data_IF_330960391201
#
_entry.id   IF_330960391201
#
_cell.length_a   1.000
_cell.length_b   1.000
_cell.length_c   1.000
_cell.angle_alpha   90.00
_cell.angle_beta   90.00
_cell.angle_gamma   90.00
#
_symmetry.space_group_name_H-M   'P 1'
#
loop_
_entity.id
_entity.type
_entity.pdbx_description
1 polymer ?
#
# COMPACT_ATOMS: atom_id res chain seq x y z
N UNK A 1 4.09 -2.90 -56.77
CA UNK A 1 4.34 -1.82 -55.96
C UNK A 1 2.86 -0.49 -55.67
N UNK A 2 2.69 -0.43 -55.00
CA UNK A 2 1.65 0.69 -54.64
C UNK A 2 1.91 1.43 -53.22
N UNK A 3 3.05 2.32 -53.03
CA UNK A 3 3.19 3.45 -51.78
C UNK A 3 2.49 4.82 -52.63
N UNK A 4 1.40 4.95 -51.51
CA UNK A 4 1.35 6.37 -51.90
C UNK A 4 1.96 7.05 -51.65
N UNK A 5 1.40 8.33 -52.27
CA UNK A 5 2.25 9.47 -52.33
C UNK A 5 2.19 10.32 -51.48
N UNK A 6 1.36 10.05 -50.11
CA UNK A 6 1.22 10.54 -49.03
C UNK A 6 1.84 10.26 -48.10
N UNK A 7 3.16 9.90 -48.19
CA UNK A 7 3.97 8.96 -47.86
C UNK A 7 5.52 10.05 -48.01
N UNK A 8 4.66 10.70 -49.18
CA UNK A 8 6.36 10.83 -50.13
C UNK A 8 6.98 12.74 -49.34
N UNK A 9 5.83 12.97 -48.49
CA UNK A 9 5.94 14.91 -48.14
C UNK A 9 5.50 14.51 -46.59
N UNK A 10 5.77 14.16 -46.41
CA UNK A 10 6.39 14.10 -44.33
C UNK A 10 7.45 13.33 -43.85
N UNK A 11 8.63 13.79 -45.02
CA UNK A 11 9.81 12.95 -44.57
C UNK A 11 10.23 14.30 -43.83
N UNK A 12 9.96 14.58 -42.58
CA UNK A 12 10.87 14.68 -41.36
C UNK A 12 10.90 13.61 -40.27
N UNK A 13 10.61 12.93 -39.89
CA UNK A 13 11.12 12.18 -38.93
C UNK A 13 13.05 12.04 -38.53
N UNK A 14 13.05 13.12 -38.30
CA UNK A 14 14.43 13.76 -37.61
C UNK A 14 15.07 12.45 -36.86
N UNK A 15 15.87 12.18 -36.96
CA UNK A 15 17.17 11.10 -36.23
C UNK A 15 16.33 11.15 -34.69
N UNK A 16 16.04 12.79 -34.27
CA UNK A 16 15.15 13.18 -32.79
C UNK A 16 13.91 12.50 -32.72
N UNK A 17 13.10 12.20 -33.53
CA UNK A 17 11.94 11.69 -33.21
C UNK A 17 12.05 9.76 -33.35
N UNK A 18 13.03 8.99 -33.70
CA UNK A 18 13.18 7.96 -33.39
C UNK A 18 13.62 8.04 -31.66
N UNK A 19 14.32 8.72 -31.21
CA UNK A 19 14.98 9.03 -29.64
C UNK A 19 14.00 9.07 -28.82
N UNK A 20 13.06 9.69 -29.08
CA UNK A 20 11.31 10.09 -28.19
C UNK A 20 10.92 8.89 -28.11
N UNK A 21 10.64 7.82 -28.98
CA UNK A 21 9.52 6.85 -29.12
C UNK A 21 10.45 5.94 -28.64
N UNK A 22 11.66 5.62 -28.37
CA UNK A 22 12.48 4.96 -27.08
C UNK A 22 11.60 5.17 -25.55
N UNK A 23 12.06 6.60 -25.37
CA UNK A 23 11.76 6.67 -23.87
C UNK A 23 9.99 6.76 -23.77
N UNK A 24 9.99 7.12 -24.93
CA UNK A 24 8.33 7.07 -24.41
C UNK A 24 7.45 5.78 -23.94
N UNK A 25 8.13 4.47 -24.87
CA UNK A 25 7.66 3.02 -25.17
C UNK A 25 7.77 2.66 -23.34
N UNK A 26 9.04 2.78 -22.77
CA UNK A 26 9.72 2.81 -21.40
C UNK A 26 8.82 3.43 -20.46
N UNK A 27 8.05 4.57 -20.45
CA UNK A 27 6.73 5.77 -19.57
C UNK A 27 6.19 4.78 -19.73
N UNK A 28 5.10 4.43 -20.94
CA UNK A 28 3.93 4.18 -21.07
C UNK A 28 3.93 2.34 -20.33
N UNK A 29 5.77 1.54 -20.82
CA UNK A 29 5.42 0.53 -20.17
C UNK A 29 5.83 0.42 -18.61
N UNK A 30 6.25 1.83 -18.03
CA UNK A 30 6.22 1.61 -16.54
C UNK A 30 4.37 2.16 -15.93
N UNK A 31 3.90 3.02 -16.64
CA UNK A 31 2.87 2.99 -16.07
C UNK A 31 1.60 1.93 -16.03
N UNK A 32 1.84 1.36 -17.19
CA UNK A 32 1.24 -0.10 -17.96
C UNK A 32 1.37 -1.36 -16.00
N UNK A 33 2.93 -1.42 -15.75
CA UNK A 33 3.46 -2.31 -14.91
C UNK A 33 2.94 -1.62 -13.78
N UNK A 34 2.91 -0.35 -12.86
CA UNK A 34 2.30 0.05 -12.34
C UNK A 34 0.76 0.11 -11.99
N UNK A 35 0.16 0.13 -13.13
CA UNK A 35 -1.35 -0.20 -12.96
C UNK A 35 -1.61 -1.50 -12.63
N UNK A 36 -0.70 -2.81 -13.14
CA UNK A 36 -0.66 -3.97 -12.29
C UNK A 36 -0.26 -4.27 -11.19
N UNK A 37 0.40 -3.03 -10.47
CA UNK A 37 1.41 -3.46 -9.15
C UNK A 37 0.18 -2.76 -8.34
N UNK A 38 -0.50 -1.56 -8.67
CA UNK A 38 -1.60 -1.07 -8.01
C UNK A 38 -2.73 -1.83 -8.09
N UNK A 39 -3.37 -2.91 -9.11
CA UNK A 39 -4.72 -3.77 -9.08
C UNK A 39 -4.46 -4.76 -7.80
N UNK A 40 -3.20 -5.33 -7.50
CA UNK A 40 -3.32 -6.40 -6.38
C UNK A 40 -3.90 -7.70 -6.87
N UNK A 41 -3.68 -7.96 -8.21
CA UNK A 41 -4.58 -9.55 -8.74
C UNK A 41 -3.99 -10.40 -8.39
N UNK A 42 -5.01 -11.45 -7.71
CA UNK A 42 -4.38 -12.44 -6.78
C UNK A 42 -3.94 -13.26 -8.27
N UNK A 43 -2.74 -13.98 -7.73
CA UNK A 43 -1.64 -14.44 -8.35
C UNK A 43 -0.66 -14.25 -9.35
N UNK A 44 -0.61 -12.74 -9.15
CA UNK A 44 0.28 -11.77 -10.18
C UNK A 44 1.65 -11.88 -9.18
N UNK A 45 2.63 -11.60 -9.63
CA UNK A 45 3.62 -11.07 -9.07
C UNK A 45 3.87 -9.97 -8.15
N UNK A 46 2.85 -8.99 -8.43
CA UNK A 46 3.05 -7.80 -7.72
C UNK A 46 1.91 -8.28 -6.10
N UNK A 47 1.47 -9.22 -5.95
CA UNK A 47 0.29 -9.85 -4.99
C UNK A 47 0.99 -9.61 -3.71
N UNK A 48 1.60 -9.95 -3.14
CA UNK A 48 3.02 -10.36 -2.32
C UNK A 48 3.47 -8.55 -1.74
N UNK A 49 3.46 -7.30 -2.91
CA UNK A 49 4.03 -6.10 -2.17
C UNK A 49 2.62 -5.32 -1.81
N UNK A 50 1.79 -5.79 -2.92
CA UNK A 50 0.44 -5.52 -3.01
C UNK A 50 0.07 -5.31 -0.96
N UNK A 51 -0.42 -6.52 -0.87
CA UNK A 51 -0.66 -7.33 0.10
C UNK A 51 -0.26 -6.51 1.69
N UNK A 52 1.67 -6.55 1.94
CA UNK A 52 2.12 -5.41 2.66
C UNK A 52 1.90 -4.29 2.67
N UNK A 53 1.72 -3.90 1.76
CA UNK A 53 1.43 -2.08 1.64
C UNK A 53 0.03 -1.79 2.10
N UNK A 54 -1.13 -2.34 1.48
CA UNK A 54 -2.19 -2.39 2.36
C UNK A 54 -2.50 -2.41 3.79
N UNK A 55 -1.80 -3.40 4.39
CA UNK A 55 -1.30 -4.02 6.20
C UNK A 55 -1.01 -2.96 6.40
N UNK A 56 0.03 -2.30 5.70
CA UNK A 56 1.45 -1.10 6.44
C UNK A 56 0.50 0.11 6.31
N UNK A 57 -0.91 0.30 5.43
CA UNK A 57 -2.11 1.41 5.73
C UNK A 57 -2.89 1.09 6.51
N UNK A 58 -3.09 -0.02 6.90
CA UNK A 58 -3.84 -0.10 7.95
C UNK A 58 -3.26 -0.02 9.14
N UNK A 59 -2.25 -0.58 9.41
CA UNK A 59 -1.56 0.03 10.76
C UNK A 59 -1.72 1.31 10.65
N UNK A 60 -1.22 2.36 9.84
CA UNK A 60 -0.97 3.78 9.80
C UNK A 60 -2.49 4.39 10.03
N UNK A 61 -3.77 3.72 9.44
CA UNK A 61 -4.86 4.15 9.66
C UNK A 61 -5.37 3.91 10.90
N UNK A 62 -4.97 2.67 11.77
CA UNK A 62 -5.04 2.41 13.17
C UNK A 62 -4.10 3.72 14.06
N UNK A 63 -3.24 3.87 13.83
CA UNK A 63 -2.07 5.00 14.48
C UNK A 63 -2.87 6.07 14.75
N UNK A 64 -3.35 6.44 13.38
CA UNK A 64 -4.49 7.74 13.22
C UNK A 64 -5.75 8.02 14.34
N UNK A 65 -6.37 6.56 14.08
CA UNK A 65 -7.62 6.51 14.23
C UNK A 65 -7.37 6.42 16.11
N UNK A 66 -6.31 6.48 16.66
CA UNK A 66 -6.36 6.15 18.18
C UNK A 66 -6.35 7.47 18.77
N UNK A 67 -6.31 8.59 17.93
CA UNK A 67 -6.63 9.70 18.60
C UNK A 67 -7.86 10.34 18.56
N UNK A 68 -8.73 10.23 17.67
CA UNK A 68 -10.21 10.04 17.34
C UNK A 68 -10.92 9.42 18.58
N UNK A 69 -10.55 8.09 18.72
CA UNK A 69 -11.11 7.23 19.53
C UNK A 69 -11.25 7.78 21.00
N UNK A 70 -9.30 8.46 21.67
CA UNK A 70 -9.70 9.13 23.02
C UNK A 70 -10.44 10.37 23.00
N UNK A 71 -10.90 11.36 21.67
CA UNK A 71 -11.75 12.26 21.90
C UNK A 71 -13.08 11.88 21.87
N UNK A 72 -13.14 10.76 20.86
CA UNK A 72 -14.75 10.62 21.40
C UNK A 72 -15.19 9.78 22.79
N UNK A 73 -13.86 9.49 23.32
CA UNK A 73 -14.25 8.73 24.48
C UNK A 73 -14.72 9.43 25.76
N UNK A 74 -13.67 10.81 25.54
CA UNK A 74 -13.87 11.88 26.54
C UNK A 74 -15.40 12.75 26.30
N UNK A 75 -15.52 12.65 25.29
CA UNK A 75 -16.96 13.23 24.90
C UNK A 75 -18.14 12.29 25.50
N UNK A 76 -18.18 11.25 25.63
CA UNK A 76 -18.92 9.97 26.00
C UNK A 76 -18.85 10.21 27.24
N UNK A 77 -17.93 10.09 28.20
CA UNK A 77 -17.75 10.84 29.33
C UNK A 77 -18.50 12.02 29.65
N UNK A 78 -18.22 13.06 29.20
CA UNK A 78 -19.11 14.01 29.57
C UNK A 78 -20.05 14.18 29.65
N UNK A 79 -21.05 13.40 28.49
CA UNK A 79 -22.18 13.04 28.07
C UNK A 79 -22.90 12.03 29.02
N UNK A 80 -22.48 11.87 30.19
CA UNK A 80 -22.82 10.62 30.78
C UNK A 80 -23.19 8.92 30.11
N UNK A 81 -22.30 8.37 28.62
CA UNK A 81 -22.97 7.93 28.22
C UNK A 81 -21.57 6.29 28.53
N UNK A 82 -21.65 6.19 29.97
CA UNK A 82 -20.87 5.43 30.27
C UNK A 82 -20.22 4.00 29.58
N UNK A 83 -21.24 2.97 29.40
CA UNK A 83 -21.95 2.01 28.81
C UNK A 83 -21.18 1.86 27.59
N UNK A 84 -21.46 3.06 26.79
CA UNK A 84 -21.32 3.08 25.21
C UNK A 84 -19.33 3.46 25.47
N UNK A 85 -19.00 4.46 26.12
CA UNK A 85 -17.65 4.64 25.96
C UNK A 85 -17.11 2.99 26.62
N UNK A 86 -17.55 2.31 27.74
CA UNK A 86 -16.55 1.09 27.90
C UNK A 86 -16.77 -0.10 26.46
N UNK A 87 -18.11 -0.02 26.20
CA UNK A 87 -18.19 -1.01 24.95
C UNK A 87 -17.23 -0.79 23.51
N UNK A 88 -17.19 1.15 23.41
CA UNK A 88 -16.03 1.24 22.16
C UNK A 88 -14.80 1.10 22.59
N UNK A 89 -14.02 1.47 23.92
CA UNK A 89 -13.16 0.91 24.31
C UNK A 89 -12.42 -0.50 24.55
N UNK A 90 -13.44 -1.23 24.94
CA UNK A 90 -13.06 -2.65 24.43
C UNK A 90 -13.45 -3.31 23.12
N UNK A 91 -13.84 -2.90 22.07
CA UNK A 91 -13.71 -3.03 20.57
C UNK A 91 -12.71 -2.64 20.28
N UNK A 92 -12.22 -1.00 20.52
CA UNK A 92 -10.94 -1.13 20.02
C UNK A 92 -9.65 -1.32 20.62
N UNK A 93 -9.82 -2.03 21.83
CA UNK A 93 -8.72 -2.26 22.41
C UNK A 93 -8.41 -3.96 21.74
N UNK A 94 -9.31 -4.58 21.75
CA UNK A 94 -9.94 -6.13 21.26
C UNK A 94 -9.01 -5.80 19.56
N UNK A 95 -9.68 -5.03 18.47
CA UNK A 95 -8.82 -4.56 17.53
C UNK A 95 -7.22 -4.32 17.52
N UNK A 96 -6.61 -3.95 18.68
CA UNK A 96 -5.44 -3.31 19.12
C UNK A 96 -4.55 -4.67 19.20
N UNK A 97 -5.23 -5.43 20.12
CA UNK A 97 -4.66 -7.15 20.22
C UNK A 97 -4.79 -7.74 18.87
N UNK A 98 -5.70 -7.77 17.94
CA UNK A 98 -5.84 -8.80 16.58
C UNK A 98 -4.51 -8.16 15.52
N UNK A 99 -4.21 -6.17 15.81
CA UNK A 99 -3.75 -5.66 14.72
C UNK A 99 -2.27 -6.24 15.03
N UNK A 100 -1.92 -6.23 16.71
CA UNK A 100 -0.44 -6.70 16.97
C UNK A 100 -0.11 -8.50 16.62
N UNK A 101 -1.20 -8.89 17.38
CA UNK A 101 -0.96 -10.29 16.80
C UNK A 101 -0.87 -11.11 15.23
N UNK A 102 -1.49 -10.49 14.35
CA UNK A 102 -1.29 -10.23 12.97
C UNK A 102 0.15 -9.70 12.84
N UNK A 103 0.78 -8.24 13.10
CA UNK A 103 2.23 -8.19 13.03
C UNK A 103 3.14 -9.23 13.31
N UNK A 104 2.92 -10.02 14.82
CA UNK A 104 4.08 -10.70 15.03
C UNK A 104 4.04 -12.39 14.25
N UNK A 105 2.79 -12.89 13.79
CA UNK A 105 2.72 -13.72 12.93
C UNK A 105 3.22 -13.50 11.47
N UNK A 106 3.82 -12.71 10.86
CA UNK A 106 3.75 -12.25 9.64
C UNK A 106 5.63 -11.92 9.47
N UNK A 107 6.52 -11.76 10.66
CA UNK A 107 7.68 -11.93 10.80
C UNK A 107 8.81 -12.66 10.56
N UNK A 108 7.40 -14.01 10.96
CA UNK A 108 8.38 -15.40 10.96
C UNK A 108 8.79 -15.74 9.17
N UNK A 109 7.84 -15.44 8.12
CA UNK A 109 8.12 -16.12 6.98
C UNK A 109 8.13 -15.39 5.38
N UNK A 110 8.54 -13.74 6.08
CA UNK A 110 8.47 -13.21 4.89
C UNK A 110 10.25 -13.17 4.41
N UNK A 111 10.72 -14.14 4.17
CA UNK A 111 12.12 -14.11 3.11
C UNK A 111 11.21 -14.65 1.34
N UNK A 112 10.29 -14.60 0.82
CA UNK A 112 9.94 -15.38 -0.45
C UNK A 112 10.58 -14.06 -1.44
N UNK A 113 11.59 -14.26 -1.74
CA UNK A 113 12.35 -13.83 -3.06
C UNK A 113 10.85 -14.19 -4.27
N UNK A 114 10.64 -13.31 -4.70
CA UNK A 114 9.77 -13.20 -5.95
C UNK A 114 10.32 -12.79 -6.97
N UNK A 115 10.94 -13.54 -8.08
CA UNK A 115 12.12 -12.68 -9.01
C UNK A 115 10.74 -11.99 -10.10
N UNK A 116 11.08 -10.76 -10.03
CA UNK A 116 10.26 -10.05 -11.05
C UNK A 116 10.52 -10.40 -12.58
N UNK A 117 9.64 -11.39 -13.58
CA UNK A 117 10.22 -11.26 -14.99
C UNK A 117 9.72 -9.92 -15.61
N UNK A 118 9.84 -8.25 -15.73
CA UNK A 118 9.78 -7.94 -16.75
C UNK A 118 10.36 -8.50 -18.27
N UNK A 119 9.31 -8.52 -19.11
CA UNK A 119 9.95 -8.88 -20.33
C UNK A 119 10.16 -7.34 -20.99
N UNK A 120 11.53 -7.36 -20.91
CA UNK A 120 12.42 -6.42 -22.08
C UNK A 120 13.69 -6.61 -21.86
N UNK A 121 14.62 -7.46 -22.68
CA UNK A 121 16.17 -7.41 -23.41
C UNK A 121 16.55 -7.21 -22.18
N UNK A 122 17.13 -8.48 -21.42
CA UNK A 122 18.77 -8.45 -21.19
C UNK A 122 18.73 -7.25 -20.04
N UNK A 123 18.32 -7.70 -18.96
CA UNK A 123 18.76 -7.27 -17.42
C UNK A 123 17.57 -7.78 -16.28
N UNK A 124 17.76 -8.94 -15.53
CA UNK A 124 16.89 -9.48 -14.96
C UNK A 124 17.26 -8.21 -13.57
N UNK A 125 16.94 -7.17 -13.28
CA UNK A 125 17.02 -6.82 -12.00
C UNK A 125 15.80 -7.26 -10.99
N UNK A 126 16.56 -7.56 -10.37
CA UNK A 126 15.90 -8.61 -8.83
C UNK A 126 15.35 -7.14 -8.10
N UNK A 127 14.64 -6.30 -8.33
CA UNK A 127 14.46 -5.08 -7.25
C UNK A 127 13.74 -6.12 -5.83
N UNK A 128 15.05 -6.24 -4.88
CA UNK A 128 14.61 -6.19 -3.55
C UNK A 128 13.99 -5.20 -3.15
N UNK A 129 12.46 -5.18 -2.51
CA UNK A 129 11.63 -4.32 -1.60
C UNK A 129 12.06 -4.76 -0.64
N UNK A 130 12.69 -3.76 0.11
CA UNK A 130 12.62 -3.79 1.85
C UNK A 130 11.42 -3.23 2.33
N UNK A 131 10.51 -4.29 2.88
CA UNK A 131 9.72 -4.24 3.38
C UNK A 131 9.92 -3.33 4.98
N UNK A 132 9.45 -2.27 5.36
CA UNK A 132 9.52 -1.63 6.38
C UNK A 132 8.56 -2.66 7.70
N UNK A 133 8.85 -2.48 8.66
CA UNK A 133 8.00 -2.98 9.57
C UNK A 133 7.42 -1.77 10.17
N UNK A 134 6.02 -1.83 9.85
CA UNK A 134 5.06 -1.20 10.24
C UNK A 134 4.79 -1.32 11.62
N UNK A 135 5.07 -0.50 12.67
CA UNK A 135 4.78 -0.62 14.16
C UNK A 135 3.79 0.01 14.70
N UNK A 136 2.41 -0.22 15.39
CA UNK A 136 1.64 0.51 16.69
C UNK A 136 2.31 0.96 17.12
N UNK A 137 1.70 2.65 17.46
CA UNK A 137 2.32 3.46 18.22
C UNK A 137 1.80 3.12 19.53
N UNK A 138 2.67 3.63 20.62
CA UNK A 138 2.53 3.29 22.10
C UNK A 138 1.32 4.75 22.02
N UNK A 139 0.14 4.68 21.90
CA UNK A 139 -0.46 6.18 22.61
C UNK A 139 -1.27 5.69 23.48
N UNK A 140 -1.18 6.79 24.65
CA UNK A 140 -2.33 7.08 25.36
C UNK A 140 -3.79 6.68 25.00
N UNK A 141 -4.51 5.83 24.33
CA UNK A 141 -6.11 6.46 24.25
C UNK A 141 -6.56 5.85 25.22
N UNK A 142 -6.25 4.52 25.98
CA UNK A 142 -7.17 4.14 26.79
C UNK A 142 -7.54 4.86 28.33
N UNK A 143 -8.60 5.29 28.87
CA UNK A 143 -9.08 5.55 29.89
C UNK A 143 -9.08 5.03 31.10
N UNK A 144 -8.38 4.91 31.82
CA UNK A 144 -8.21 4.24 32.87
C UNK A 144 -9.24 4.29 34.09
N UNK A 145 -10.38 5.42 33.90
CA UNK A 145 -11.53 6.18 35.04
C UNK A 145 -12.22 4.88 34.36
N UNK A 146 -12.45 4.23 33.12
CA UNK A 146 -13.28 3.90 32.41
C UNK A 146 -13.14 2.13 32.97
N UNK A 147 -12.70 1.76 33.74
CA UNK A 147 -12.29 0.55 34.29
C UNK A 147 -12.50 0.24 35.37
N UNK A 148 -12.69 1.56 36.20
CA UNK A 148 -12.95 1.67 37.66
C UNK A 148 -14.16 2.12 38.53
N UNK A 149 -15.12 2.21 36.59
CA UNK A 149 -16.54 2.53 37.04
C UNK A 149 -17.29 1.28 36.35
#
# INVERSE_FOLDING_TARGET
SMASDFTRYTVSASRLSTASRRTAKSAKMRRREDRKRARGKKGSPYEVEYLFGSLSRLVDRFNTLQGDVKTILHTFISLAYIDKAKNLQNSFGKLEEDIVAGIEQLDVNTSAYIPIQVAQDDETQSTQVQFTKSSVRKQAWKIEVLENL
#
